data_IF_623928708621
#
_entry.id   IF_623928708621
#
_cell.length_a   1.000
_cell.length_b   1.000
_cell.length_c   1.000
_cell.angle_alpha   90.00
_cell.angle_beta   90.00
_cell.angle_gamma   90.00
#
_symmetry.space_group_name_H-M   'P 1'
#
loop_
_entity.id
_entity.type
_entity.pdbx_description
1 polymer ?
#
# COMPACT_ATOMS: atom_id res chain seq x y z
N UNK A 1 92.57 3.81 0.47
CA UNK A 1 91.13 4.15 0.36
C UNK A 1 90.62 3.00 -0.41
N UNK A 2 89.59 2.40 1.29
CA UNK A 2 89.09 0.86 0.87
C UNK A 2 87.64 1.38 0.61
N UNK A 3 87.30 0.71 -0.55
CA UNK A 3 85.93 1.21 -1.18
C UNK A 3 84.56 0.18 -0.33
N UNK A 4 83.79 0.85 0.69
CA UNK A 4 82.80 0.30 0.82
C UNK A 4 81.92 -0.34 -0.59
N UNK A 5 81.58 -1.42 -0.97
CA UNK A 5 80.76 -2.24 -1.99
C UNK A 5 79.68 -2.31 -0.52
N UNK A 6 78.45 -0.99 -1.08
CA UNK A 6 77.63 -1.37 -0.69
C UNK A 6 76.45 -2.93 -1.07
N UNK A 7 76.40 -3.40 -0.12
CA UNK A 7 75.64 -4.83 -0.28
C UNK A 7 73.92 -4.11 -0.62
N UNK A 8 73.64 -4.40 -1.89
CA UNK A 8 72.26 -4.61 -2.35
C UNK A 8 71.81 -5.57 -1.28
N UNK A 9 71.03 -4.83 -0.44
CA UNK A 9 69.60 -5.93 -0.26
C UNK A 9 69.12 -7.08 -0.96
N UNK A 10 68.98 -7.96 -1.79
CA UNK A 10 68.58 -8.66 -2.55
C UNK A 10 66.93 -9.35 -1.68
N UNK A 11 66.08 -8.49 -1.67
CA UNK A 11 64.68 -9.13 -1.43
C UNK A 11 64.74 -10.61 -1.94
N UNK A 12 64.99 -11.48 -0.70
CA UNK A 12 64.95 -12.72 -1.36
C UNK A 12 63.07 -13.22 -1.13
N UNK A 13 62.24 -12.63 -2.37
CA UNK A 13 60.41 -12.91 -2.55
C UNK A 13 60.62 -14.52 -2.42
N UNK A 14 60.03 -15.28 -1.55
CA UNK A 14 59.64 -16.40 -0.93
C UNK A 14 58.76 -16.30 -2.30
N UNK A 15 58.96 -17.71 -3.24
CA UNK A 15 57.67 -18.28 -4.19
C UNK A 15 56.84 -18.68 -3.32
N UNK A 16 56.95 -19.62 -2.94
CA UNK A 16 55.59 -20.39 -2.10
C UNK A 16 54.87 -19.41 -1.36
N UNK A 17 55.15 -18.28 -0.52
CA UNK A 17 54.55 -16.99 -0.01
C UNK A 17 53.41 -16.48 -0.99
N UNK A 18 53.93 -16.05 -2.51
CA UNK A 18 53.30 -15.72 -3.34
C UNK A 18 52.42 -16.38 -4.29
N UNK A 19 52.57 -17.66 -4.15
CA UNK A 19 52.02 -18.95 -5.17
C UNK A 19 50.95 -19.06 -3.95
N UNK A 20 50.57 -18.91 -2.25
CA UNK A 20 49.38 -19.14 -1.38
C UNK A 20 48.81 -17.95 -1.26
N UNK A 21 48.99 -16.98 -1.64
CA UNK A 21 48.74 -15.68 -1.62
C UNK A 21 47.88 -15.80 -3.00
N UNK A 22 48.35 -15.87 -4.15
CA UNK A 22 47.84 -15.95 -5.36
C UNK A 22 46.37 -16.89 -5.45
N UNK A 23 46.72 -18.38 -4.75
CA UNK A 23 45.66 -19.55 -4.32
C UNK A 23 44.80 -19.10 -3.66
N UNK A 24 44.70 -17.98 -2.64
CA UNK A 24 43.33 -17.45 -1.60
C UNK A 24 42.80 -16.85 -2.82
N UNK A 25 43.35 -15.59 -3.14
CA UNK A 25 42.85 -14.71 -4.46
C UNK A 25 42.06 -15.41 -5.20
N UNK A 26 42.16 -16.83 -5.86
CA UNK A 26 41.64 -17.58 -7.16
C UNK A 26 40.07 -17.95 -6.17
N UNK A 27 40.64 -18.40 -5.39
CA UNK A 27 39.73 -19.13 -4.18
C UNK A 27 38.61 -17.75 -3.52
N UNK A 28 38.76 -16.95 -3.50
CA UNK A 28 38.36 -15.50 -3.00
C UNK A 28 37.18 -14.95 -4.53
N UNK A 29 38.31 -15.30 -5.42
CA UNK A 29 37.45 -14.39 -7.02
C UNK A 29 36.38 -15.61 -7.48
N UNK A 30 36.61 -16.87 -6.98
CA UNK A 30 35.69 -18.08 -7.39
C UNK A 30 34.63 -18.24 -6.88
N UNK A 31 35.08 -18.04 -5.34
CA UNK A 31 33.63 -17.63 -4.37
C UNK A 31 32.95 -16.76 -4.06
N UNK A 32 33.22 -15.92 -4.58
CA UNK A 32 32.61 -14.17 -5.18
C UNK A 32 31.95 -14.31 -6.39
N UNK A 33 32.08 -15.30 -7.39
CA UNK A 33 31.81 -15.57 -8.60
C UNK A 33 30.92 -16.53 -8.38
N UNK A 34 30.88 -17.45 -7.64
CA UNK A 34 29.30 -18.18 -7.03
C UNK A 34 28.47 -17.60 -6.38
N UNK A 35 28.54 -16.79 -5.63
CA UNK A 35 27.71 -16.47 -4.60
C UNK A 35 26.53 -14.99 -5.51
N UNK A 36 27.51 -14.53 -6.29
CA UNK A 36 26.91 -13.65 -7.16
C UNK A 36 25.74 -14.18 -8.29
N UNK A 37 25.90 -15.45 -8.29
CA UNK A 37 25.18 -16.08 -9.41
C UNK A 37 23.90 -17.17 -8.66
N UNK A 38 24.69 -17.25 -6.92
CA UNK A 38 23.27 -18.16 -6.28
C UNK A 38 21.65 -17.03 -6.56
N UNK A 39 20.51 -17.81 -6.89
CA UNK A 39 19.37 -17.72 -7.36
C UNK A 39 18.91 -17.61 -5.37
N UNK A 40 17.74 -16.51 -5.90
CA UNK A 40 17.00 -16.69 -4.52
C UNK A 40 16.34 -17.68 -4.12
N UNK A 41 16.43 -18.04 -2.98
CA UNK A 41 15.80 -20.00 -2.99
C UNK A 41 14.08 -19.88 -2.52
N UNK A 42 13.94 -18.76 -1.85
CA UNK A 42 12.55 -19.11 -1.12
C UNK A 42 11.94 -17.18 -1.10
N UNK A 43 10.45 -17.02 -1.58
CA UNK A 43 10.51 -15.72 -1.88
C UNK A 43 8.57 -15.60 -0.54
N UNK A 44 8.72 -15.09 0.49
CA UNK A 44 7.59 -14.77 1.14
C UNK A 44 7.22 -13.51 1.41
N UNK A 45 5.80 -13.78 0.77
CA UNK A 45 4.84 -12.65 0.97
C UNK A 45 3.60 -12.43 1.74
N UNK A 46 3.52 -11.23 2.18
CA UNK A 46 2.78 -10.69 3.16
C UNK A 46 2.15 -9.37 3.17
N UNK A 47 0.90 -9.31 4.02
CA UNK A 47 -0.18 -8.08 3.86
C UNK A 47 -0.97 -7.86 2.66
N UNK A 48 -0.58 -9.08 1.95
CA UNK A 48 -1.85 -8.90 0.64
C UNK A 48 -2.94 -9.06 0.37
N UNK A 49 -3.93 -8.33 0.21
CA UNK A 49 -5.26 -8.53 0.29
C UNK A 49 -5.97 -9.13 -1.20
N UNK A 50 -5.25 -7.88 -2.00
CA UNK A 50 -5.90 -7.68 -3.09
C UNK A 50 -5.34 -8.08 -4.46
N UNK A 51 -3.65 -8.13 -4.33
CA UNK A 51 -2.75 -8.93 -5.73
C UNK A 51 -2.49 -9.86 -5.09
N UNK A 52 -2.44 -10.89 -5.87
CA UNK A 52 -1.56 -11.91 -5.89
C UNK A 52 -0.54 -12.11 -5.86
N UNK A 53 0.16 -13.02 -4.67
CA UNK A 53 1.53 -13.60 -5.01
C UNK A 53 2.17 -13.93 -5.87
N UNK A 54 1.98 -13.88 -7.50
CA UNK A 54 2.23 -13.96 -8.42
C UNK A 54 2.54 -13.18 -9.09
N UNK A 55 1.12 -11.68 -8.97
CA UNK A 55 1.38 -10.68 -9.49
C UNK A 55 2.03 -9.56 -8.85
N UNK A 56 2.32 -10.18 -7.73
CA UNK A 56 3.73 -8.95 -6.78
C UNK A 56 4.93 -9.90 -7.19
N UNK A 57 5.09 -10.67 -7.14
CA UNK A 57 6.76 -11.65 -8.29
C UNK A 57 6.85 -11.02 -9.42
N UNK A 58 5.54 -11.00 -10.44
CA UNK A 58 5.73 -10.57 -11.33
C UNK A 58 5.77 -9.09 -11.61
N UNK A 59 5.12 -8.02 -11.03
CA UNK A 59 5.77 -6.88 -11.06
C UNK A 59 7.21 -6.45 -10.41
N UNK A 60 7.42 -7.11 -9.56
CA UNK A 60 8.93 -7.09 -8.82
C UNK A 60 9.81 -7.70 -9.71
N UNK A 61 9.17 -8.12 -10.77
CA UNK A 61 10.53 -9.08 -11.77
C UNK A 61 11.26 -9.79 -10.45
N UNK A 62 10.49 -10.67 -10.16
CA UNK A 62 11.30 -12.06 -9.49
C UNK A 62 11.05 -13.03 -9.49
N UNK A 63 10.21 -13.71 -10.55
CA UNK A 63 9.15 -14.18 -10.64
C UNK A 63 10.06 -16.01 -11.31
N UNK A 64 11.23 -15.61 -12.45
CA UNK A 64 12.27 -16.51 -12.35
C UNK A 64 13.58 -16.82 -11.25
N UNK A 65 13.19 -16.42 -10.16
CA UNK A 65 14.13 -16.13 -8.99
C UNK A 65 15.62 -16.12 -9.53
N UNK A 66 15.71 -14.97 -9.74
CA UNK A 66 16.83 -14.28 -9.75
C UNK A 66 18.46 -13.88 -9.09
N UNK A 67 19.48 -13.78 -9.29
CA UNK A 67 20.31 -13.91 -8.44
C UNK A 67 19.78 -13.41 -7.20
N UNK A 68 19.88 -13.60 -5.82
CA UNK A 68 20.06 -13.01 -4.92
C UNK A 68 20.91 -11.43 -4.38
N UNK A 69 22.41 -11.95 -5.09
CA UNK A 69 23.03 -10.35 -4.55
C UNK A 69 22.54 -9.45 -5.49
N UNK A 70 22.44 -9.73 -7.00
CA UNK A 70 22.20 -8.50 -7.90
C UNK A 70 20.52 -8.17 -7.54
N UNK A 71 19.49 -8.76 -6.92
CA UNK A 71 18.33 -8.52 -6.62
C UNK A 71 18.36 -7.02 -5.50
N UNK A 72 18.26 -5.70 -5.65
CA UNK A 72 18.45 -4.88 -4.64
C UNK A 72 16.82 -4.51 -3.68
N UNK A 73 16.79 -4.41 -2.81
CA UNK A 73 15.29 -4.29 -2.01
C UNK A 73 15.14 -2.50 -2.87
N UNK A 74 16.02 -2.01 -3.17
CA UNK A 74 15.37 -0.70 -3.45
C UNK A 74 14.58 -0.75 -5.14
N UNK A 75 15.39 -1.61 -5.44
CA UNK A 75 14.84 -1.95 -7.05
C UNK A 75 13.37 -2.57 -7.04
N UNK A 76 13.48 -3.66 -6.11
CA UNK A 76 11.79 -4.06 -5.68
C UNK A 76 10.83 -3.44 -5.51
N UNK A 77 11.24 -2.52 -4.38
CA UNK A 77 10.42 -1.13 -3.76
C UNK A 77 9.90 -0.25 -4.74
N UNK A 78 10.64 -0.49 -5.86
CA UNK A 78 10.36 1.29 -7.07
C UNK A 78 9.48 0.67 -7.82
N UNK A 79 9.81 -0.63 -8.21
CA UNK A 79 8.79 -1.79 -9.02
C UNK A 79 7.60 -1.80 -8.32
N UNK A 80 7.16 -1.73 -7.49
CA UNK A 80 5.68 -2.51 -6.83
C UNK A 80 5.23 -1.37 -6.78
N UNK A 81 6.08 0.18 -5.88
CA UNK A 81 5.10 1.08 -5.87
C UNK A 81 4.61 1.99 -7.69
N UNK A 82 5.07 1.93 -8.33
CA UNK A 82 4.65 2.14 -9.52
C UNK A 82 3.51 1.56 -10.10
N UNK A 83 2.91 0.62 -9.08
CA UNK A 83 1.20 -0.13 -8.76
C UNK A 83 0.80 0.81 -8.02
N UNK A 84 -0.35 1.50 -8.13
CA UNK A 84 -1.69 2.17 -7.28
C UNK A 84 -2.05 1.35 -6.10
N UNK A 85 -2.22 0.42 -6.64
CA UNK A 85 -2.66 -0.06 -5.34
C UNK A 85 -1.72 -0.82 -3.80
N UNK A 86 -0.33 -0.24 -3.95
CA UNK A 86 0.66 -0.32 -3.11
C UNK A 86 1.14 0.71 -2.86
N UNK A 87 0.85 1.02 -1.43
CA UNK A 87 1.41 2.21 -0.35
C UNK A 87 2.71 1.70 0.08
N UNK A 88 3.09 1.04 0.97
CA UNK A 88 4.13 0.89 1.22
C UNK A 88 4.79 -0.57 0.85
N UNK A 89 6.69 -0.70 0.66
CA UNK A 89 6.67 -2.24 0.68
C UNK A 89 7.88 -2.11 1.70
N UNK A 90 8.01 -3.18 2.43
CA UNK A 90 9.77 -3.89 3.12
C UNK A 90 10.22 -4.68 2.72
N UNK A 91 11.65 -4.81 2.25
CA UNK A 91 12.18 -6.02 1.72
C UNK A 91 13.17 -6.32 2.80
N UNK A 92 13.38 -7.55 3.12
CA UNK A 92 14.60 -8.37 4.38
C UNK A 92 14.86 -9.27 3.05
N UNK A 93 15.95 -9.17 3.37
CA UNK A 93 17.19 -10.38 2.68
C UNK A 93 18.04 -10.92 4.00
N UNK A 94 17.17 -12.26 3.69
CA UNK A 94 17.27 -13.33 5.02
C UNK A 94 18.48 -14.13 4.75
N UNK A 95 18.65 -14.84 5.86
CA UNK A 95 20.07 -15.83 5.67
C UNK A 95 19.77 -16.93 4.45
N UNK A 96 20.45 -17.56 4.23
CA UNK A 96 20.22 -18.77 2.50
C UNK A 96 19.45 -18.45 1.57
N UNK A 97 19.50 -17.05 1.23
CA UNK A 97 18.67 -16.79 0.06
C UNK A 97 17.43 -16.73 -0.15
N UNK A 98 16.61 -16.43 1.19
CA UNK A 98 15.55 -16.13 1.46
C UNK A 98 15.07 -14.22 1.33
N UNK A 99 13.85 -14.39 0.28
CA UNK A 99 13.52 -12.83 0.56
C UNK A 99 12.39 -12.64 0.96
N UNK A 100 11.93 -11.52 1.84
CA UNK A 100 10.53 -11.42 2.53
C UNK A 100 9.99 -10.21 2.23
N UNK A 101 8.82 -9.80 1.29
CA UNK A 101 8.38 -8.99 1.48
C UNK A 101 7.26 -8.34 2.08
N UNK A 102 7.05 -7.18 2.80
CA UNK A 102 5.65 -6.97 3.75
C UNK A 102 5.01 -5.85 2.77
N UNK A 103 4.30 -6.46 2.49
CA UNK A 103 3.30 -5.59 1.25
C UNK A 103 2.10 -4.37 2.03
N UNK A 104 2.39 -3.50 2.20
CA UNK A 104 0.80 -2.70 2.78
C UNK A 104 -0.01 -2.42 1.27
N UNK A 105 -1.15 -2.88 1.07
CA UNK A 105 -1.95 -2.42 0.00
C UNK A 105 -2.90 -1.01 0.45
N UNK A 106 -3.38 -0.27 -0.70
CA UNK A 106 -4.31 0.66 -0.34
C UNK A 106 -5.71 0.02 -0.46
N UNK A 107 -6.98 -0.14 0.57
CA UNK A 107 -7.66 -0.46 -0.34
C UNK A 107 -9.03 0.40 -0.65
N UNK A 108 -9.93 0.06 -1.31
CA UNK A 108 -10.88 0.71 -2.14
C UNK A 108 -12.31 1.85 -1.08
N UNK A 109 -12.14 2.88 -0.86
CA UNK A 109 -12.74 3.25 -0.42
C UNK A 109 -13.86 3.98 -0.78
N UNK A 110 -14.30 4.48 -2.49
CA UNK A 110 -15.34 4.64 -3.45
C UNK A 110 -15.13 4.90 -4.22
N UNK A 111 -16.11 4.83 -5.15
CA UNK A 111 -16.00 5.17 -6.99
C UNK A 111 -16.77 6.47 -7.18
N UNK A 112 -15.40 7.01 -7.73
CA UNK A 112 -15.90 8.43 -8.29
C UNK A 112 -16.36 8.26 -9.48
N UNK A 113 -17.83 8.79 -9.51
CA UNK A 113 -18.88 8.61 -10.47
C UNK A 113 -18.14 9.74 -12.15
N UNK A 114 -17.60 10.84 -11.37
CA UNK A 114 -17.53 12.00 -12.30
C UNK A 114 -16.01 11.69 -12.69
N UNK A 115 -15.18 11.03 -12.49
CA UNK A 115 -13.81 10.47 -12.70
C UNK A 115 -13.50 9.48 -13.12
N UNK A 116 -14.85 8.65 -13.30
CA UNK A 116 -14.56 6.94 -13.51
C UNK A 116 -13.44 6.75 -12.83
N UNK A 117 -13.61 6.56 -11.93
CA UNK A 117 -12.28 6.27 -10.84
C UNK A 117 -12.42 5.56 -9.33
N UNK A 118 -12.14 4.80 -9.33
CA UNK A 118 -12.14 3.92 -7.64
C UNK A 118 -10.71 4.80 -7.09
N UNK A 119 -11.25 5.21 -5.63
CA UNK A 119 -10.30 6.26 -5.10
C UNK A 119 -9.92 4.91 -3.65
N UNK A 120 -8.70 5.26 -3.92
CA UNK A 120 -8.12 4.02 -2.85
C UNK A 120 -7.40 4.54 -1.45
N UNK A 121 -7.37 4.50 -0.15
CA UNK A 121 -7.24 4.76 1.13
C UNK A 121 -5.68 5.65 1.47
N UNK A 122 -4.95 5.30 0.39
CA UNK A 122 -3.57 5.77 -0.05
C UNK A 122 -3.83 7.14 -0.71
N UNK A 123 -5.06 7.25 -1.28
CA UNK A 123 -5.01 8.87 -2.13
C UNK A 123 -5.01 8.26 -3.38
N UNK A 124 -4.35 7.03 -3.95
CA UNK A 124 -4.45 7.32 -5.58
C UNK A 124 -5.32 6.84 -6.55
N UNK A 125 -5.71 6.80 -7.09
CA UNK A 125 -6.95 6.65 -8.21
C UNK A 125 -6.35 5.52 -9.02
N UNK A 126 -7.39 4.75 -9.62
CA UNK A 126 -7.54 3.51 -10.38
C UNK A 126 -8.63 3.53 -11.39
N UNK A 127 -8.08 3.85 -12.72
CA UNK A 127 -9.64 3.94 -13.77
C UNK A 127 -9.85 2.40 -13.59
N UNK A 128 -11.28 2.01 -13.67
CA UNK A 128 -11.57 0.50 -13.48
C UNK A 128 -13.20 0.97 -13.26
N UNK A 129 -14.14 -0.21 -13.40
CA UNK A 129 -14.91 0.00 -13.75
C UNK A 129 -16.19 -0.12 -12.93
N UNK A 130 -17.24 0.56 -12.25
CA UNK A 130 -18.19 0.42 -10.99
C UNK A 130 -18.43 -1.11 -10.65
N UNK A 131 -18.61 -1.53 -11.90
CA UNK A 131 -19.48 -3.41 -11.61
C UNK A 131 -18.20 -4.37 -11.22
N UNK A 132 -17.47 -4.22 -11.03
CA UNK A 132 -16.28 -4.63 -10.01
C UNK A 132 -15.85 -4.59 -8.41
N UNK A 133 -16.33 -3.83 -8.22
CA UNK A 133 -15.77 -3.33 -6.80
C UNK A 133 -17.24 -3.08 -6.04
N UNK A 134 -17.04 -3.70 -4.37
CA UNK A 134 -18.14 -3.21 -3.68
C UNK A 134 -17.77 -2.10 -2.49
N UNK A 135 -17.84 -0.67 -3.62
CA UNK A 135 -17.71 0.49 -2.77
C UNK A 135 -18.51 1.26 -3.15
N UNK A 136 -19.02 2.10 -1.84
CA UNK A 136 -19.80 3.41 -1.78
C UNK A 136 -19.21 4.61 -3.59
N UNK A 137 -20.63 4.55 -3.97
CA UNK A 137 -20.56 5.75 -5.44
C UNK A 137 -20.51 7.00 -5.12
N UNK A 138 -19.52 8.12 -5.12
CA UNK A 138 -20.08 9.55 -5.01
C UNK A 138 -20.37 9.76 -6.34
N UNK A 139 -21.44 10.18 -6.34
CA UNK A 139 -22.62 10.66 -7.89
C UNK A 139 -22.18 11.72 -8.04
N UNK A 140 -21.38 12.96 -7.52
CA UNK A 140 -21.18 14.67 -7.68
C UNK A 140 -19.53 14.55 -7.31
N UNK A 141 -19.73 16.07 -7.79
CA UNK A 141 -18.05 16.84 -7.41
C UNK A 141 -17.97 17.14 -6.21
N UNK A 142 -17.37 17.09 -5.53
CA UNK A 142 -16.65 17.03 -4.75
C UNK A 142 -15.52 18.54 -4.58
N UNK A 143 -15.38 19.83 -3.88
CA UNK A 143 -15.14 20.54 -4.46
C UNK A 143 -13.64 20.57 -4.09
N UNK A 144 -12.58 21.11 -4.71
CA UNK A 144 -11.00 20.60 -4.46
C UNK A 144 -10.45 20.99 -3.81
N UNK A 145 -11.13 22.32 -2.96
CA UNK A 145 -10.66 22.67 -1.55
C UNK A 145 -11.42 21.93 -0.14
N UNK A 146 -11.92 20.96 -0.43
CA UNK A 146 -12.53 19.72 0.47
C UNK A 146 -12.36 18.24 0.20
N UNK A 147 -11.47 18.06 -1.19
CA UNK A 147 -11.36 16.35 -1.23
C UNK A 147 -10.39 15.91 -0.34
N UNK A 148 -9.59 16.63 -0.14
CA UNK A 148 -8.45 15.99 0.61
C UNK A 148 -8.79 15.37 1.85
N UNK A 149 -9.80 16.64 3.04
CA UNK A 149 -10.52 16.36 3.84
C UNK A 149 -11.17 14.89 4.20
N UNK A 150 -12.08 15.01 2.85
CA UNK A 150 -12.98 14.02 2.48
C UNK A 150 -12.34 12.77 2.32
N UNK A 151 -11.36 12.68 1.64
CA UNK A 151 -10.73 11.48 1.74
C UNK A 151 -9.91 10.88 3.02
N UNK A 152 -9.53 11.67 3.70
CA UNK A 152 -9.06 11.64 5.07
C UNK A 152 -10.65 11.09 5.84
N UNK A 153 -11.40 11.76 5.78
CA UNK A 153 -12.19 11.60 6.65
C UNK A 153 -13.15 10.26 6.11
N UNK A 154 -12.85 9.92 4.83
CA UNK A 154 -13.36 8.30 4.61
C UNK A 154 -12.42 7.68 4.47
N UNK A 155 -10.94 7.69 4.99
CA UNK A 155 -10.18 6.48 5.75
C UNK A 155 -10.28 6.32 7.03
N UNK A 156 -11.00 7.07 7.89
CA UNK A 156 -11.18 6.93 9.77
C UNK A 156 -13.02 5.94 9.23
N UNK A 157 -13.82 6.10 8.25
CA UNK A 157 -14.77 4.89 8.20
C UNK A 157 -14.36 3.56 8.25
N UNK A 158 -15.09 2.90 9.52
CA UNK A 158 -14.92 1.37 9.95
C UNK A 158 -15.32 0.73 8.09
N UNK A 159 -14.19 -0.24 7.56
CA UNK A 159 -13.99 -1.12 6.57
C UNK A 159 -16.22 -2.06 6.58
N UNK A 160 -16.49 -2.32 7.77
CA UNK A 160 -17.76 -2.72 8.10
C UNK A 160 -18.70 -1.78 7.85
N UNK A 161 -18.81 -0.50 7.91
CA UNK A 161 -19.65 0.55 7.74
C UNK A 161 -19.28 0.94 6.17
N UNK A 162 -18.62 0.87 6.03
CA UNK A 162 -18.08 1.43 4.63
C UNK A 162 -18.73 0.61 3.54
N UNK A 163 -18.84 -0.95 3.98
CA UNK A 163 -19.65 -1.58 2.96
C UNK A 163 -20.86 -1.54 3.14
N UNK A 164 -21.82 -0.90 4.35
CA UNK A 164 -23.02 -0.79 4.29
C UNK A 164 -23.31 0.49 3.70
N UNK A 165 -22.60 1.30 2.85
CA UNK A 165 -22.99 2.64 2.21
C UNK A 165 -22.57 2.43 1.07
N UNK A 166 -23.99 2.88 0.22
CA UNK A 166 -24.39 2.35 -1.51
C UNK A 166 -23.93 3.73 -2.21
N UNK A 167 -24.66 4.92 -1.93
CA UNK A 167 -24.31 6.65 -2.40
C UNK A 167 -23.70 7.32 -1.38
N UNK A 168 -22.83 8.35 -1.77
CA UNK A 168 -22.21 9.29 -1.45
C UNK A 168 -22.60 10.54 -2.66
N UNK A 169 -23.45 11.54 -1.74
CA UNK A 169 -23.43 12.49 -2.43
C UNK A 169 -23.31 14.04 -1.59
N UNK A 170 -22.44 14.96 -2.38
CA UNK A 170 -22.01 15.96 -1.71
C UNK A 170 -23.34 16.93 -1.71
N UNK A 171 -23.75 17.44 -0.32
CA UNK A 171 -25.00 18.12 -0.46
C UNK A 171 -24.89 19.26 0.62
N UNK A 172 -23.75 20.58 0.32
CA UNK A 172 -24.46 21.41 1.20
C UNK A 172 -25.64 22.26 1.15
N UNK A 173 -26.02 22.90 2.45
CA UNK A 173 -27.20 23.69 2.65
C UNK A 173 -26.68 25.11 3.02
N UNK A 174 -27.44 26.01 3.67
CA UNK A 174 -27.01 27.69 3.73
C UNK A 174 -26.61 28.03 5.07
N UNK A 175 -26.44 26.44 5.77
CA UNK A 175 -25.82 26.69 7.25
C UNK A 175 -24.31 26.26 7.14
N UNK A 176 -24.38 24.52 6.28
CA UNK A 176 -23.18 23.39 6.34
C UNK A 176 -22.58 23.46 5.18
N UNK A 177 -20.92 24.19 4.35
CA UNK A 177 -21.28 23.91 2.99
C UNK A 177 -20.15 22.71 3.34
N UNK A 178 -20.35 21.93 4.32
CA UNK A 178 -19.36 20.34 4.52
C UNK A 178 -20.30 19.35 4.69
N UNK A 179 -21.54 19.53 3.73
CA UNK A 179 -22.48 18.67 4.36
C UNK A 179 -22.45 17.53 3.21
N UNK A 180 -23.23 16.57 3.16
CA UNK A 180 -22.58 15.04 2.39
C UNK A 180 -24.50 14.01 2.97
N UNK A 181 -24.34 13.46 2.34
CA UNK A 181 -25.77 12.51 2.22
C UNK A 181 -25.07 11.39 1.95
N UNK A 182 -25.34 10.40 2.78
CA UNK A 182 -24.97 8.78 2.45
C UNK A 182 -26.12 8.17 2.48
N UNK A 183 -26.23 7.42 1.20
CA UNK A 183 -27.38 6.07 1.16
C UNK A 183 -26.89 4.94 1.89
N UNK A 184 -27.85 4.01 2.48
CA UNK A 184 -27.11 3.29 3.17
C UNK A 184 -27.93 1.73 2.08
N UNK A 185 -27.53 0.88 2.62
CA UNK A 185 -27.99 -0.41 1.67
C UNK A 185 -29.05 -0.90 2.20
N UNK A 186 -29.51 -0.88 3.51
CA UNK A 186 -30.54 -1.19 3.81
C UNK A 186 -31.39 -0.25 3.55
N UNK A 187 -31.59 0.82 2.86
CA UNK A 187 -32.58 1.57 2.33
C UNK A 187 -32.59 3.19 3.27
N UNK A 188 -32.02 3.26 4.87
CA UNK A 188 -31.72 4.50 5.20
C UNK A 188 -30.95 5.40 4.65
N UNK A 189 -30.96 6.66 5.17
CA UNK A 189 -29.92 7.39 4.82
C UNK A 189 -29.15 8.02 6.01
N UNK A 190 -28.20 9.54 5.83
CA UNK A 190 -27.43 9.79 6.98
C UNK A 190 -27.11 10.66 5.87
N UNK A 191 -27.50 11.80 7.06
CA UNK A 191 -26.72 13.19 6.72
C UNK A 191 -25.83 13.39 7.89
N UNK A 192 -24.38 13.84 7.44
CA UNK A 192 -23.57 14.33 8.36
C UNK A 192 -22.45 15.24 7.75
N UNK A 193 -21.15 15.92 8.34
CA UNK A 193 -20.23 16.59 7.80
C UNK A 193 -18.85 16.32 7.58
N UNK A 194 -18.21 16.89 7.12
CA UNK A 194 -16.76 16.77 7.25
C UNK A 194 -16.02 16.17 8.92
N UNK A 195 -16.54 17.47 9.43
CA UNK A 195 -15.97 17.85 10.81
C UNK A 195 -16.81 16.51 12.12
N UNK A 196 -17.82 15.94 11.49
CA UNK A 196 -18.31 14.39 12.26
C UNK A 196 -18.49 13.53 11.37
N UNK A 197 -17.69 13.40 10.09
CA UNK A 197 -17.58 12.03 9.83
C UNK A 197 -17.46 10.94 10.59
N UNK A 198 -16.64 10.99 11.51
CA UNK A 198 -16.40 9.54 12.17
C UNK A 198 -17.81 9.25 12.69
N UNK A 199 -18.55 10.29 13.18
CA UNK A 199 -19.91 9.28 13.63
C UNK A 199 -21.01 8.61 12.87
N UNK A 200 -20.54 7.99 11.95
CA UNK A 200 -21.17 7.27 10.85
C UNK A 200 -20.92 5.90 11.63
N UNK A 201 -19.37 5.63 12.27
CA UNK A 201 -18.99 4.54 12.31
C UNK A 201 -19.62 3.95 13.72
N UNK A 202 -20.83 4.63 14.48
CA UNK A 202 -21.82 4.43 15.53
C UNK A 202 -23.33 3.61 14.96
N UNK A 203 -23.36 3.72 13.47
CA UNK A 203 -24.38 3.61 13.09
C UNK A 203 -25.06 1.90 13.11
N UNK A 204 -24.23 1.03 13.05
CA UNK A 204 -24.60 -0.03 13.60
C UNK A 204 -25.31 -0.10 15.07
N UNK A 205 -24.84 0.93 16.43
CA UNK A 205 -25.39 0.75 17.09
C UNK A 205 -26.65 1.86 17.21
N UNK A 206 -27.20 2.52 16.01
CA UNK A 206 -28.08 3.17 16.35
C UNK A 206 -29.62 2.43 15.77
N UNK A 207 -29.33 1.69 14.63
CA UNK A 207 -29.46 0.84 14.18
C UNK A 207 -30.90 -0.07 14.65
N UNK A 208 -30.53 -0.37 15.83
CA UNK A 208 -31.67 -1.38 17.07
C UNK A 208 -33.09 -0.31 17.60
N UNK A 209 -32.16 0.97 17.39
CA UNK A 209 -33.19 1.75 18.01
C UNK A 209 -34.51 2.31 17.42
N UNK A 210 -33.77 2.12 15.88
CA UNK A 210 -34.81 2.61 14.62
C UNK A 210 -36.23 1.56 14.56
N UNK A 211 -36.30 0.33 15.18
CA UNK A 211 -37.07 -0.70 15.60
C UNK A 211 -37.31 -0.92 14.17
N UNK A 212 -36.52 -1.50 12.93
CA UNK A 212 -36.99 -1.61 11.83
C UNK A 212 -37.43 -0.39 10.89
N UNK A 213 -37.73 0.87 11.11
CA UNK A 213 -38.29 1.94 10.78
C UNK A 213 -36.98 2.70 9.15
N UNK A 214 -37.76 2.98 8.33
CA UNK A 214 -37.19 3.07 7.22
C UNK A 214 -36.96 4.88 7.47
N UNK A 215 -35.77 5.92 6.99
CA UNK A 215 -35.61 7.06 7.55
C UNK A 215 -34.15 7.58 7.44
N UNK A 216 -33.89 8.91 7.69
CA UNK A 216 -32.94 9.74 7.71
C UNK A 216 -32.37 9.86 9.12
N UNK A 217 -31.04 9.37 9.37
CA UNK A 217 -30.41 9.74 10.31
C UNK A 217 -29.24 11.01 10.48
N UNK A 218 -29.86 12.06 10.96
CA UNK A 218 -29.13 13.22 10.97
C UNK A 218 -28.14 13.26 12.27
N UNK A 219 -26.88 13.20 11.45
CA UNK A 219 -25.80 13.30 12.44
C UNK A 219 -24.86 14.81 12.21
N UNK A 220 -25.09 15.73 11.27
CA UNK A 220 -24.74 16.73 11.09
C UNK A 220 -25.15 17.72 11.91
N UNK A 221 -26.61 17.89 12.54
CA UNK A 221 -27.12 18.59 13.58
C UNK A 221 -28.42 17.84 14.10
N UNK A 222 -27.48 17.61 15.49
CA UNK A 222 -28.18 17.27 16.96
C UNK A 222 -28.76 15.64 16.79
N UNK A 223 -28.25 14.98 16.11
CA UNK A 223 -28.08 13.75 16.46
C UNK A 223 -29.22 13.01 16.53
N UNK A 224 -30.21 13.62 15.19
CA UNK A 224 -31.75 12.88 15.57
C UNK A 224 -32.12 12.21 13.96
N UNK A 225 -33.25 11.28 14.33
CA UNK A 225 -33.74 10.22 13.24
C UNK A 225 -35.31 10.85 13.11
N UNK A 226 -35.37 10.96 11.44
CA UNK A 226 -36.60 11.15 10.72
C UNK A 226 -37.14 10.32 10.11
N UNK A 227 -38.64 9.49 10.79
CA UNK A 227 -38.89 8.77 9.96
C UNK A 227 -39.53 8.80 8.21
N UNK A 228 -39.26 8.27 7.32
CA UNK A 228 -39.80 8.71 5.97
C UNK A 228 -41.18 7.81 6.23
N UNK A 229 -42.24 8.41 6.22
CA UNK A 229 -43.45 8.10 6.04
C UNK A 229 -43.83 7.33 4.49
N UNK A 230 -44.30 6.27 5.02
CA UNK A 230 -44.99 5.05 3.76
C UNK A 230 -45.95 5.58 3.05
#
# INVERSE_FOLDING_TARGET
>A
MKTMKKKKKIIKIKWVSVLIIFLVVLVLAGGTYLAFQMPIQNIIIKGTTNLSDYEIMSLAGIDNYPSFLKTTGSSIKKKLLENPYITDVSVHKKFLGVLELEITEGYAMYYDSASESLVLSNGNTVKEEVNKTTVPVLLNYVPDTKRETFISCMQEVDPKILNQISEILYEPNDYDKDRFLLYMDDGNSVYLTLTKFEQINYYDEVLPQLEGKKGILYLDSGNHFEIMES
#
